data_IF_544514967846
#
_entry.id   IF_544514967846
#
_cell.length_a   1.000
_cell.length_b   1.000
_cell.length_c   1.000
_cell.angle_alpha   90.00
_cell.angle_beta   90.00
_cell.angle_gamma   90.00
#
_symmetry.space_group_name_H-M   'P 1'
#
loop_
_entity.id
_entity.type
_entity.pdbx_description
1 polymer ?
#
# COMPACT_ATOMS: atom_id res chain seq x y z
N UNK A 1 17.62 13.20 -6.07
CA UNK A 1 19.32 13.07 -6.15
C UNK A 1 19.87 12.61 -4.80
N UNK A 2 18.89 13.42 -3.63
CA UNK A 2 19.48 12.85 -2.31
C UNK A 2 19.01 11.89 -1.74
N UNK A 3 18.07 10.91 -2.33
CA UNK A 3 17.94 9.60 -1.70
C UNK A 3 19.34 8.78 -2.35
N UNK A 4 20.05 9.32 -3.89
CA UNK A 4 21.07 8.42 -4.16
C UNK A 4 22.11 8.54 -3.65
N UNK A 5 22.44 9.85 -3.11
CA UNK A 5 23.37 10.23 -2.06
C UNK A 5 23.43 9.30 -0.89
N UNK A 6 22.65 8.83 -0.14
CA UNK A 6 22.78 7.73 0.85
C UNK A 6 22.15 6.62 0.52
N UNK A 7 22.77 6.39 -0.59
CA UNK A 7 22.85 4.82 -1.46
C UNK A 7 21.73 4.13 -1.52
N UNK A 8 20.16 4.58 -1.50
CA UNK A 8 19.23 4.81 -1.87
C UNK A 8 19.09 4.35 -3.44
N UNK A 9 18.70 2.99 -3.86
CA UNK A 9 18.04 2.41 -5.00
C UNK A 9 16.66 3.86 -5.52
N UNK A 10 16.98 4.79 -6.52
CA UNK A 10 15.97 5.41 -7.33
C UNK A 10 15.17 4.86 -8.26
N UNK A 11 14.00 4.30 -8.38
CA UNK A 11 13.47 3.52 -8.83
C UNK A 11 11.88 3.71 -9.52
N UNK A 12 11.65 3.16 -10.44
CA UNK A 12 10.30 3.78 -10.81
C UNK A 12 9.41 2.79 -10.11
N UNK A 13 7.72 2.37 -9.98
CA UNK A 13 6.95 1.61 -9.36
C UNK A 13 6.71 0.29 -9.97
N UNK A 14 7.01 0.67 -11.01
CA UNK A 14 6.95 -0.51 -12.23
C UNK A 14 8.01 -1.69 -12.38
N UNK A 15 9.28 -0.90 -11.98
CA UNK A 15 10.17 -1.98 -12.43
C UNK A 15 10.07 -2.87 -10.61
N UNK A 16 9.94 -2.50 -9.60
CA UNK A 16 9.92 -2.74 -8.18
C UNK A 16 8.61 -3.59 -8.24
N UNK A 17 7.64 -3.46 -8.54
CA UNK A 17 6.38 -4.05 -7.89
C UNK A 17 6.03 -5.64 -7.75
N UNK A 18 6.61 -6.19 -7.99
CA UNK A 18 6.66 -8.00 -8.21
C UNK A 18 7.89 -8.21 -7.76
N UNK A 19 8.32 -7.24 -6.90
CA UNK A 19 9.61 -7.58 -6.00
C UNK A 19 9.80 -7.37 -4.69
N UNK A 20 9.05 -6.18 -4.01
CA UNK A 20 9.63 -5.38 -3.40
C UNK A 20 8.18 -5.79 -2.42
N UNK A 21 8.20 -6.42 -0.82
CA UNK A 21 7.25 -7.05 0.43
C UNK A 21 7.09 -5.87 0.90
N UNK A 22 6.96 -4.51 1.21
CA UNK A 22 6.69 -3.28 1.49
C UNK A 22 6.25 -2.15 0.75
N UNK A 23 5.43 -1.67 0.73
CA UNK A 23 4.94 -0.54 -0.42
C UNK A 23 4.65 0.91 0.81
N UNK A 24 4.92 2.05 0.74
CA UNK A 24 4.74 3.18 1.69
C UNK A 24 4.40 4.11 0.86
N UNK A 25 3.27 4.65 0.65
CA UNK A 25 3.42 6.21 0.31
C UNK A 25 3.56 7.69 1.27
N UNK A 26 4.24 8.29 0.65
CA UNK A 26 5.08 8.92 1.27
C UNK A 26 5.19 10.85 0.51
N UNK A 27 4.15 11.07 -0.24
CA UNK A 27 4.05 11.77 -1.62
C UNK A 27 3.49 13.10 -0.87
N UNK A 28 1.97 12.57 -0.97
CA UNK A 28 1.24 13.89 -0.23
C UNK A 28 0.28 13.65 -1.87
N UNK A 29 0.18 13.24 -2.93
CA UNK A 29 -0.40 13.15 -3.82
C UNK A 29 -1.65 12.10 -4.45
N UNK A 30 -2.40 12.14 -5.15
CA UNK A 30 -3.04 10.91 -5.67
C UNK A 30 -2.58 10.42 -6.74
N UNK A 31 -3.18 9.08 -6.65
CA UNK A 31 -3.06 8.10 -7.54
C UNK A 31 -1.57 7.34 -7.75
N UNK A 32 -1.05 7.45 -6.52
CA UNK A 32 0.53 6.60 -6.81
C UNK A 32 0.16 5.17 -6.79
N UNK A 33 -0.08 4.77 -5.95
CA UNK A 33 -0.36 2.70 -6.42
C UNK A 33 -1.97 2.69 -6.27
N UNK A 34 -1.73 2.24 -7.81
CA UNK A 34 -3.24 2.10 -8.68
C UNK A 34 -3.46 0.57 -8.45
N UNK A 35 -4.77 0.65 -8.14
CA UNK A 35 -5.25 -1.28 -8.34
C UNK A 35 -4.59 -2.52 -9.55
N UNK A 36 -4.12 -1.59 -10.15
CA UNK A 36 -2.95 -2.33 -11.44
C UNK A 36 -1.98 -2.46 -11.16
N UNK A 37 -1.21 -1.59 -10.09
CA UNK A 37 -0.12 -2.07 -9.62
C UNK A 37 -0.12 -3.00 -8.10
N UNK A 38 -1.39 -2.97 -7.61
CA UNK A 38 -1.54 -4.24 -6.34
C UNK A 38 -1.73 -5.59 -7.08
N UNK A 39 -2.41 -5.44 -7.98
CA UNK A 39 -2.69 -6.59 -8.85
C UNK A 39 -1.12 -7.67 -8.98
N UNK A 40 0.08 -6.93 -9.38
CA UNK A 40 1.19 -7.40 -9.43
C UNK A 40 2.30 -7.52 -8.22
N UNK A 41 1.72 -7.46 -7.14
CA UNK A 41 2.91 -7.20 -6.47
C UNK A 41 2.58 -8.56 -5.96
N UNK A 42 3.71 -9.34 -4.69
CA UNK A 42 3.74 -10.47 -4.69
C UNK A 42 2.63 -10.52 -3.40
N UNK A 43 2.33 -12.10 -3.45
CA UNK A 43 1.43 -12.52 -2.02
C UNK A 43 1.80 -11.70 -0.49
N UNK A 44 1.07 -11.79 0.12
CA UNK A 44 1.29 -10.97 1.15
C UNK A 44 1.90 -9.40 1.27
N UNK A 45 2.61 -9.03 -0.01
CA UNK A 45 2.92 -7.89 0.21
C UNK A 45 1.95 -6.80 0.90
N UNK A 46 2.70 -6.07 1.62
CA UNK A 46 2.41 -4.70 2.59
C UNK A 46 2.12 -3.08 1.65
N UNK A 47 1.08 -2.76 2.04
CA UNK A 47 0.73 -1.46 1.25
C UNK A 47 -0.30 -0.09 2.01
N UNK A 48 0.51 0.45 2.49
CA UNK A 48 0.25 1.49 3.50
C UNK A 48 0.39 2.98 3.39
N UNK A 49 0.13 3.72 3.59
CA UNK A 49 -0.35 5.46 3.59
C UNK A 49 0.23 6.06 5.12
N UNK A 50 1.59 6.92 4.89
CA UNK A 50 1.92 7.77 5.70
C UNK A 50 1.78 9.15 5.15
N UNK A 51 1.61 9.81 3.72
CA UNK A 51 1.49 11.06 3.35
C UNK A 51 0.18 11.66 3.61
N UNK A 52 -0.57 11.86 3.06
CA UNK A 52 -2.16 12.64 2.74
C UNK A 52 -3.39 11.78 2.65
N UNK A 53 -4.12 11.94 3.37
CA UNK A 53 -5.51 11.40 3.23
C UNK A 53 -5.54 9.61 2.58
N UNK A 54 -6.24 9.74 2.12
CA UNK A 54 -6.48 8.40 1.46
C UNK A 54 -6.47 7.86 0.13
N UNK A 55 -6.04 9.15 -0.79
CA UNK A 55 -6.01 8.67 -2.08
C UNK A 55 -5.22 8.41 -2.82
N UNK A 56 -3.91 8.40 -2.05
CA UNK A 56 -2.08 7.96 -2.43
C UNK A 56 -2.38 6.54 -3.24
N UNK A 57 -3.45 5.83 -2.41
CA UNK A 57 -3.61 4.37 -2.64
C UNK A 57 -5.03 4.19 -3.53
N UNK A 58 -5.33 3.66 -3.94
CA UNK A 58 -6.27 3.05 -4.96
C UNK A 58 -7.36 2.19 -4.08
N UNK A 59 -7.88 2.60 -2.59
CA UNK A 59 -8.65 1.42 -2.30
C UNK A 59 -10.36 1.53 -2.87
N UNK A 60 -10.64 2.55 -3.43
CA UNK A 60 -11.64 2.45 -4.01
C UNK A 60 -11.80 1.26 -5.41
N UNK A 61 -10.87 1.16 -5.79
CA UNK A 61 -10.26 0.40 -6.96
C UNK A 61 -10.40 -1.15 -6.81
N UNK A 62 -9.75 -1.14 -5.44
CA UNK A 62 -10.21 -2.30 -4.74
C UNK A 62 -11.66 -2.80 -4.47
N UNK A 63 -12.01 -2.13 -3.53
CA UNK A 63 -13.63 -2.65 -3.44
C UNK A 63 -14.46 -2.42 -4.31
N UNK A 64 -14.04 -2.11 -5.72
CA UNK A 64 -14.75 -2.29 -7.30
C UNK A 64 -14.66 -3.31 -7.83
N UNK A 65 -13.58 -3.93 -7.92
CA UNK A 65 -12.84 -5.31 -8.18
C UNK A 65 -13.69 -6.21 -8.76
N UNK A 66 -13.48 -6.66 -10.06
CA UNK A 66 -14.76 -7.84 -9.86
C UNK A 66 -14.13 -9.00 -8.70
N UNK A 67 -14.96 -9.58 -8.07
CA UNK A 67 -14.44 -10.50 -7.36
C UNK A 67 -13.28 -10.75 -6.04
N UNK A 68 -13.24 -9.45 -6.22
CA UNK A 68 -12.01 -9.49 -5.04
C UNK A 68 -12.45 -9.78 -3.77
N UNK A 69 -11.66 -10.15 -2.32
CA UNK A 69 -12.22 -10.42 -1.58
C UNK A 69 -11.43 -9.79 -0.24
N UNK A 70 -12.11 -8.97 0.39
CA UNK A 70 -11.90 -8.43 1.60
C UNK A 70 -11.89 -9.54 2.46
N UNK A 71 -10.63 -9.47 3.35
CA UNK A 71 -10.79 -10.04 4.63
C UNK A 71 -9.89 -9.42 5.95
N UNK A 72 -10.79 -8.80 6.96
CA UNK A 72 -9.97 -8.31 7.84
C UNK A 72 -9.59 -9.39 8.88
N UNK A 73 -8.16 -8.84 9.02
CA UNK A 73 -7.41 -9.46 9.95
C UNK A 73 -7.56 -8.94 11.47
N UNK A 74 -7.64 -7.69 11.58
CA UNK A 74 -7.87 -7.23 13.09
C UNK A 74 -8.75 -5.94 12.75
N UNK A 75 -8.70 -4.91 13.24
CA UNK A 75 -9.18 -3.32 12.98
C UNK A 75 -7.89 -3.17 12.44
N UNK A 76 -8.23 -1.98 11.73
CA UNK A 76 -7.26 -1.63 10.68
C UNK A 76 -6.05 -2.27 9.74
N UNK A 77 -6.35 -3.50 9.40
CA UNK A 77 -5.50 -4.26 8.76
C UNK A 77 -6.62 -5.22 7.87
N UNK A 78 -6.12 -5.25 6.74
CA UNK A 78 -7.25 -5.78 5.58
C UNK A 78 -6.34 -6.80 4.66
N UNK A 79 -6.91 -8.22 4.53
CA UNK A 79 -6.32 -8.35 3.50
C UNK A 79 -6.92 -8.69 2.12
N UNK A 80 -6.27 -8.27 0.96
CA UNK A 80 -7.80 -8.17 -0.16
C UNK A 80 -6.98 -9.10 -1.10
N UNK A 81 -7.75 -10.42 -1.83
CA UNK A 81 -7.27 -11.57 -2.49
C UNK A 81 -7.78 -11.57 -3.83
N UNK A 82 -6.92 -11.00 -4.31
CA UNK A 82 -7.27 -11.10 -6.07
C UNK A 82 -7.95 -12.37 -6.84
N UNK A 83 -8.66 -12.55 -6.95
CA UNK A 83 -9.41 -14.01 -7.74
C UNK A 83 -8.88 -14.67 -8.73
N UNK A 84 -8.07 -14.16 -9.48
CA UNK A 84 -7.34 -14.71 -10.80
C UNK A 84 -6.11 -15.46 -9.95
N UNK A 85 -4.89 -15.18 -9.38
CA UNK A 85 -4.09 -15.05 -9.03
C UNK A 85 -3.96 -16.12 -7.38
N UNK A 86 -5.23 -15.79 -6.79
CA UNK A 86 -5.27 -16.37 -5.58
C UNK A 86 -4.52 -15.67 -4.52
N UNK A 87 -3.41 -14.83 -5.06
CA UNK A 87 -2.19 -13.98 -4.10
C UNK A 87 -3.05 -13.13 -4.04
N UNK A 88 -2.67 -12.74 -2.70
CA UNK A 88 -3.37 -10.94 -1.71
C UNK A 88 -3.05 -10.42 -1.51
N UNK A 89 -3.36 -8.94 -1.00
CA UNK A 89 -2.24 -7.85 -0.37
C UNK A 89 -2.51 -7.57 0.95
N UNK A 90 -2.00 -6.88 1.93
CA UNK A 90 -2.13 -6.73 3.20
C UNK A 90 -2.41 -4.99 2.99
N UNK A 91 -3.31 -4.60 3.15
CA UNK A 91 -3.68 -2.85 3.44
C UNK A 91 -3.67 -2.68 4.80
N UNK A 92 -2.74 -1.47 5.36
CA UNK A 92 -3.07 -1.44 6.67
C UNK A 92 -4.16 -0.03 6.75
N UNK A 93 -4.64 0.12 7.68
CA UNK A 93 -5.71 1.30 8.00
C UNK A 93 -6.16 2.16 6.62
N UNK A 94 -6.94 1.16 6.08
CA UNK A 94 -7.38 1.47 4.88
C UNK A 94 -6.96 2.27 3.67
N UNK A 95 -5.74 2.40 3.63
CA UNK A 95 -5.51 3.41 2.87
C UNK A 95 -4.95 4.69 3.70
N UNK A 96 -5.27 5.09 4.99
CA UNK A 96 -5.03 6.29 5.51
C UNK A 96 -3.63 6.17 6.55
N UNK A 97 -3.34 7.30 6.82
CA UNK A 97 -2.09 7.35 7.92
C UNK A 97 -1.83 6.10 8.93
N UNK A 98 -0.97 5.15 8.30
CA UNK A 98 -1.26 4.16 8.96
C UNK A 98 -0.11 4.23 10.17
N UNK A 99 0.71 5.31 10.42
CA UNK A 99 1.08 5.55 12.09
C UNK A 99 0.00 6.23 13.23
N UNK A 100 -1.12 6.78 12.90
CA UNK A 100 -1.94 7.24 13.51
C UNK A 100 -3.40 5.84 13.75
N UNK A 101 -3.55 5.20 12.74
CA UNK A 101 -4.42 3.97 12.51
C UNK A 101 -3.95 2.62 13.01
N UNK A 102 -2.74 2.38 13.41
CA UNK A 102 -2.30 1.08 13.88
C UNK A 102 -1.21 1.24 14.49
N UNK A 103 -1.06 2.27 15.04
CA UNK A 103 -0.12 2.74 16.12
C UNK A 103 -0.88 4.25 16.86
N UNK A 104 0.53 4.98 17.54
CA UNK A 104 -0.09 5.86 18.01
C UNK A 104 0.68 7.44 17.55
N UNK A 105 0.73 7.54 16.42
CA UNK A 105 1.96 9.06 15.84
C UNK A 105 2.78 8.90 16.34
N UNK A 106 3.34 10.24 15.79
CA UNK A 106 4.54 10.54 16.82
C UNK A 106 4.64 10.52 18.16
N UNK A 107 5.90 10.12 18.78
CA UNK A 107 6.43 10.62 20.53
C UNK A 107 5.96 12.09 20.48
N UNK A 108 5.59 12.36 22.12
CA UNK A 108 5.97 13.63 22.31
C UNK A 108 6.81 14.34 21.82
N UNK A 109 8.00 14.00 21.79
CA UNK A 109 9.03 14.74 21.99
C UNK A 109 9.84 14.15 20.06
#
# INVERSE_FOLDING_TARGET
LQALMEGYQVLTLEDVVSEADIFVTTTGNKDIIMVDHMKKMKNNAIVCNIGHFDNEIDVLGLETYPGIKKITIKPQTDRWVFPETKSGIIILAEGRLMNLGCATGHPSF
#
